data_IF_143786855360
#
_entry.id   IF_143786855360
#
_cell.length_a   1.000
_cell.length_b   1.000
_cell.length_c   1.000
_cell.angle_alpha   90.00
_cell.angle_beta   90.00
_cell.angle_gamma   90.00
#
_symmetry.space_group_name_H-M   'P 1'
#
loop_
_entity.id
_entity.type
_entity.pdbx_description
1 polymer ?
#
# COMPACT_ATOMS: atom_id res chain seq x y z
N UNK A 1 -43.58 -32.22 -6.93
CA UNK A 1 -42.76 -33.65 -7.22
C UNK A 1 -41.39 -32.82 -7.11
N UNK A 2 -40.25 -32.96 -6.89
CA UNK A 2 -39.74 -34.05 -5.37
C UNK A 2 -38.62 -33.41 -4.93
N UNK A 3 -38.72 -33.92 -3.13
CA UNK A 3 -37.46 -34.85 -3.07
C UNK A 3 -36.55 -34.17 -2.66
N UNK A 4 -36.44 -33.70 -1.15
CA UNK A 4 -35.05 -34.56 -0.61
C UNK A 4 -33.82 -34.43 -0.66
N UNK A 5 -32.54 -33.62 -0.24
CA UNK A 5 -31.19 -34.11 0.26
C UNK A 5 -31.07 -34.86 1.35
N UNK A 6 -30.02 -35.34 1.55
CA UNK A 6 -30.36 -36.31 2.69
C UNK A 6 -28.63 -35.56 3.70
N UNK A 7 -29.31 -35.43 5.06
CA UNK A 7 -27.92 -35.05 6.15
C UNK A 7 -27.36 -36.59 5.81
N UNK A 8 -25.83 -36.60 6.32
CA UNK A 8 -24.88 -37.71 6.90
C UNK A 8 -24.27 -36.50 7.85
N UNK A 9 -24.23 -36.59 9.24
CA UNK A 9 -23.27 -36.70 9.90
C UNK A 9 -22.28 -37.51 10.33
N UNK A 10 -21.18 -37.87 10.28
CA UNK A 10 -20.62 -38.85 11.37
C UNK A 10 -18.87 -38.25 12.01
N UNK A 11 -19.20 -39.22 13.24
CA UNK A 11 -18.25 -38.52 14.44
C UNK A 11 -17.27 -39.46 14.53
N UNK A 12 -15.77 -39.26 15.64
CA UNK A 12 -15.64 -39.63 16.34
C UNK A 12 -14.16 -41.18 15.61
N UNK A 13 -12.46 -41.06 15.43
CA UNK A 13 -11.75 -40.62 16.49
C UNK A 13 -10.86 -41.56 16.06
N UNK A 14 -9.30 -40.83 16.80
CA UNK A 14 -8.06 -40.95 16.76
C UNK A 14 -6.68 -41.52 16.15
N UNK A 15 -5.59 -40.56 16.26
CA UNK A 15 -4.34 -40.83 16.71
C UNK A 15 -3.54 -41.35 15.91
N UNK A 16 -2.62 -40.65 15.23
CA UNK A 16 -1.28 -41.17 14.91
C UNK A 16 0.01 -39.76 14.91
N UNK A 17 0.63 -39.52 16.26
CA UNK A 17 1.83 -39.08 16.79
C UNK A 17 2.51 -39.44 15.15
N UNK A 18 3.01 -38.33 14.29
CA UNK A 18 4.31 -38.21 13.89
C UNK A 18 4.90 -36.66 14.22
N UNK A 19 5.71 -36.86 14.79
CA UNK A 19 6.61 -35.91 14.82
C UNK A 19 7.16 -35.33 13.39
N UNK A 20 6.60 -34.16 13.06
CA UNK A 20 7.91 -33.07 11.67
C UNK A 20 7.54 -32.25 12.68
N UNK A 21 9.21 -31.74 13.28
CA UNK A 21 9.31 -30.01 13.51
C UNK A 21 9.69 -29.76 12.00
N UNK A 22 8.84 -29.29 11.52
CA UNK A 22 8.83 -28.36 10.30
C UNK A 22 8.48 -26.83 11.38
N UNK A 23 9.97 -26.68 10.96
CA UNK A 23 10.64 -25.00 11.71
C UNK A 23 9.94 -24.14 11.44
N UNK A 24 8.50 -23.98 11.68
CA UNK A 24 7.63 -22.78 11.38
C UNK A 24 8.71 -21.51 11.48
N UNK A 25 9.49 -21.11 10.40
CA UNK A 25 10.12 -20.13 10.66
C UNK A 25 9.27 -19.24 9.56
N UNK A 26 7.88 -19.02 9.74
CA UNK A 26 7.03 -17.94 9.31
C UNK A 26 8.20 -16.73 9.15
N UNK A 27 9.36 -16.54 8.15
CA UNK A 27 9.57 -15.47 7.76
C UNK A 27 8.96 -14.35 7.40
N UNK A 28 8.28 -13.85 8.95
CA UNK A 28 7.40 -12.61 8.84
C UNK A 28 7.91 -11.74 8.23
N UNK A 29 7.19 -11.08 6.90
CA UNK A 29 7.88 -10.21 5.48
C UNK A 29 7.52 -9.17 6.37
N UNK A 30 8.32 -8.69 7.00
CA UNK A 30 8.39 -7.70 7.73
C UNK A 30 8.40 -6.14 6.76
N UNK A 31 7.00 -5.53 6.10
CA UNK A 31 6.28 -4.69 5.08
C UNK A 31 7.40 -3.32 6.03
N UNK A 32 8.38 -2.88 5.59
CA UNK A 32 8.88 -1.37 6.04
C UNK A 32 7.68 -0.38 5.43
N UNK A 33 7.24 0.44 6.31
CA UNK A 33 6.14 1.10 5.99
C UNK A 33 7.07 2.85 6.94
N UNK A 34 7.38 3.74 6.03
CA UNK A 34 7.03 5.22 6.93
C UNK A 34 6.22 6.19 6.60
N UNK A 35 5.94 6.96 7.08
CA UNK A 35 5.13 8.52 7.00
C UNK A 35 6.12 9.29 7.31
N UNK A 36 6.13 10.61 6.73
CA UNK A 36 6.91 11.64 6.57
C UNK A 36 5.77 12.85 6.42
N UNK A 37 5.50 13.66 7.10
CA UNK A 37 4.91 15.28 7.18
C UNK A 37 5.65 16.38 6.92
N UNK A 38 5.53 17.25 6.26
CA UNK A 38 5.92 18.74 5.65
C UNK A 38 5.33 19.65 6.34
N UNK A 39 5.69 20.84 6.65
CA UNK A 39 4.68 21.95 6.90
C UNK A 39 5.47 23.42 6.10
N UNK A 40 5.19 23.71 5.19
CA UNK A 40 5.65 25.32 4.84
C UNK A 40 4.71 26.03 4.92
N UNK A 41 4.96 27.65 5.62
CA UNK A 41 4.82 28.88 5.47
C UNK A 41 5.01 29.76 4.11
N UNK A 42 3.97 29.71 3.84
CA UNK A 42 4.20 30.94 2.30
C UNK A 42 3.85 32.06 3.07
N UNK A 43 3.96 33.54 2.53
CA UNK A 43 3.25 34.45 2.10
C UNK A 43 2.00 34.40 1.45
N UNK A 44 2.63 34.14 0.27
CA UNK A 44 1.61 34.12 -1.16
C UNK A 44 1.55 32.39 -1.79
N UNK A 45 0.62 31.39 -0.77
CA UNK A 45 0.35 30.74 -1.58
C UNK A 45 -0.50 30.30 -2.73
N UNK A 46 -1.26 31.48 -3.57
CA UNK A 46 -2.10 31.48 -4.77
C UNK A 46 -0.43 31.83 -5.76
N UNK A 47 0.90 31.45 -5.51
CA UNK A 47 1.69 31.63 -6.55
C UNK A 47 2.67 30.72 -6.47
N UNK A 48 2.03 29.72 -6.07
CA UNK A 48 2.63 28.13 -5.87
C UNK A 48 1.89 27.47 -6.89
N UNK A 49 2.58 27.12 -8.35
CA UNK A 49 2.37 26.52 -9.57
C UNK A 49 3.00 25.03 -9.85
N UNK A 50 3.98 24.62 -8.96
CA UNK A 50 4.36 23.28 -9.23
C UNK A 50 5.17 22.95 -8.13
N UNK A 51 5.44 21.76 -7.90
CA UNK A 51 6.22 21.02 -7.11
C UNK A 51 7.01 20.18 -7.59
N UNK A 52 8.61 20.25 -7.52
CA UNK A 52 9.55 19.09 -8.43
C UNK A 52 9.54 18.52 -6.62
N UNK A 53 9.58 16.96 -7.66
CA UNK A 53 9.83 15.86 -6.66
C UNK A 53 10.85 15.13 -6.42
N UNK A 54 11.65 15.49 -5.82
CA UNK A 54 13.53 15.36 -5.35
C UNK A 54 13.36 13.88 -5.24
N UNK A 55 12.13 13.18 -4.91
CA UNK A 55 12.63 11.84 -4.51
C UNK A 55 12.91 11.00 -4.88
N UNK A 56 13.25 10.75 -6.10
CA UNK A 56 13.89 10.10 -7.05
C UNK A 56 15.05 10.37 -7.16
N UNK A 57 15.65 11.29 -7.08
CA UNK A 57 16.76 11.45 -7.05
C UNK A 57 18.13 10.91 -5.41
N UNK A 58 17.21 10.84 -4.87
CA UNK A 58 17.33 10.17 -3.24
C UNK A 58 17.15 8.57 -3.08
N UNK A 59 16.25 7.92 -3.79
CA UNK A 59 15.87 7.14 -3.88
C UNK A 59 15.63 6.27 -5.61
N UNK A 60 16.70 5.85 -6.13
CA UNK A 60 17.05 5.79 -7.78
C UNK A 60 16.43 4.65 -8.10
N UNK A 61 15.93 3.69 -6.97
CA UNK A 61 14.92 2.39 -7.10
C UNK A 61 13.96 2.77 -6.67
N UNK A 62 13.17 3.78 -6.53
CA UNK A 62 11.82 3.96 -6.46
C UNK A 62 11.11 4.02 -8.03
N UNK A 63 9.82 3.65 -7.80
CA UNK A 63 9.30 3.94 -9.42
C UNK A 63 7.92 4.51 -9.64
N UNK A 64 7.65 4.72 -8.57
CA UNK A 64 6.55 5.71 -8.41
C UNK A 64 5.97 6.88 -7.14
N UNK A 65 5.56 7.87 -7.47
CA UNK A 65 4.89 8.51 -6.22
C UNK A 65 3.33 8.51 -6.92
N UNK A 66 2.67 8.61 -5.91
CA UNK A 66 1.01 8.48 -5.84
C UNK A 66 0.62 10.10 -4.99
N UNK A 67 0.72 10.69 -5.79
CA UNK A 67 0.37 12.59 -5.30
C UNK A 67 -1.66 12.75 -5.53
N UNK A 68 -1.73 12.68 -4.10
CA UNK A 68 -3.25 13.20 -4.20
C UNK A 68 -3.06 14.64 -3.30
N UNK A 69 -3.55 15.74 -4.33
CA UNK A 69 -3.50 16.77 -4.23
C UNK A 69 -4.86 17.63 -4.02
N UNK A 70 -4.84 18.63 -2.55
CA UNK A 70 -5.95 19.59 -2.99
C UNK A 70 -5.52 20.70 -2.65
N UNK A 71 -6.45 21.65 -3.67
CA UNK A 71 -5.93 23.10 -3.60
C UNK A 71 -7.00 24.17 -2.92
N UNK A 72 -6.95 25.34 -3.34
CA UNK A 72 -8.14 26.34 -2.82
C UNK A 72 -9.40 25.77 -4.73
N UNK A 73 -8.73 25.76 -5.55
CA UNK A 73 -9.50 25.90 -6.81
C UNK A 73 -10.17 23.84 -7.53
N UNK A 74 -9.03 23.08 -6.98
CA UNK A 74 -9.29 21.61 -7.18
C UNK A 74 -8.97 20.56 -6.72
N UNK A 75 -9.73 19.58 -6.56
CA UNK A 75 -8.84 18.06 -5.90
C UNK A 75 -8.45 17.36 -6.91
N UNK A 76 -7.07 16.64 -7.16
CA UNK A 76 -6.76 15.62 -8.26
C UNK A 76 -5.72 14.57 -7.77
N UNK A 77 -5.86 13.31 -8.07
CA UNK A 77 -4.45 12.26 -7.95
C UNK A 77 -3.77 12.65 -9.68
N UNK A 78 -2.15 12.17 -9.08
CA UNK A 78 -1.32 12.01 -10.32
C UNK A 78 -0.42 11.11 -10.11
N UNK A 79 0.50 10.37 -11.01
CA UNK A 79 1.35 9.48 -10.83
C UNK A 79 2.49 10.19 -11.05
N UNK A 80 3.22 10.29 -10.09
CA UNK A 80 5.03 11.12 -10.90
C UNK A 80 5.65 9.55 -10.92
N UNK A 81 6.60 9.34 -11.75
CA UNK A 81 7.43 8.67 -12.40
C UNK A 81 9.19 9.67 -11.97
N UNK A 82 10.59 8.64 -12.46
CA UNK A 82 11.60 9.55 -12.27
C UNK A 82 11.88 10.31 -13.79
N UNK A 83 11.25 9.90 -14.75
CA UNK A 83 11.12 10.75 -16.24
C UNK A 83 9.72 11.97 -15.89
N UNK A 84 9.05 11.77 -15.37
CA UNK A 84 8.25 13.14 -14.68
C UNK A 84 7.95 13.15 -13.44
N UNK A 85 9.12 14.04 -12.70
CA UNK A 85 8.89 14.18 -11.19
C UNK A 85 8.45 15.52 -11.12
N UNK A 86 8.08 16.25 -11.49
CA UNK A 86 7.52 17.48 -11.65
C UNK A 86 5.19 17.51 -11.19
N UNK A 87 5.23 17.47 -10.03
CA UNK A 87 3.47 17.95 -10.12
C UNK A 87 3.17 19.64 -10.83
N UNK A 88 2.11 19.69 -11.46
CA UNK A 88 1.62 21.49 -11.47
C UNK A 88 0.50 21.00 -10.79
N UNK A 89 0.22 22.17 -10.38
CA UNK A 89 -0.49 22.58 -9.40
C UNK A 89 -2.23 23.40 -10.29
#
# INVERSE_FOLDING_TARGET
>A
AEKREKHHGHGHGHGKDKRGHHNDKADEETHSEFHAHYRYVCDHPEKLSHIDAKFFAVFPRAREIDVRAVTPENQFRRELTAGNARLTL
#
